data_IF_576022037917
#
_entry.id   IF_576022037917
#
_cell.length_a   1.000
_cell.length_b   1.000
_cell.length_c   1.000
_cell.angle_alpha   90.00
_cell.angle_beta   90.00
_cell.angle_gamma   90.00
#
_symmetry.space_group_name_H-M   'P 1'
#
loop_
_entity.id
_entity.type
_entity.pdbx_description
1 polymer ?
#
# COMPACT_ATOMS: atom_id res chain seq x y z
N UNK A 1 11.90 14.54 -3.03
CA UNK A 1 11.55 15.42 -3.65
C UNK A 1 13.61 15.40 -4.29
N UNK A 2 13.26 15.36 -5.77
CA UNK A 2 14.49 15.79 -6.19
C UNK A 2 15.36 16.67 -6.14
N UNK A 3 16.28 16.79 -5.75
CA UNK A 3 17.36 18.12 -6.14
C UNK A 3 17.13 18.57 -7.97
N UNK A 4 16.38 19.83 -7.48
CA UNK A 4 16.38 20.25 -8.78
C UNK A 4 15.10 19.87 -9.83
N UNK A 5 14.18 19.16 -9.14
CA UNK A 5 13.47 18.18 -9.91
C UNK A 5 13.49 17.18 -10.91
N UNK A 6 12.27 16.68 -11.84
CA UNK A 6 12.47 15.22 -12.28
C UNK A 6 13.08 15.83 -13.54
N UNK A 7 13.15 16.46 -14.31
CA UNK A 7 14.17 16.52 -15.19
C UNK A 7 15.06 16.57 -15.43
N UNK A 8 15.96 17.59 -14.29
CA UNK A 8 17.21 17.58 -13.80
C UNK A 8 17.61 16.37 -13.31
N UNK A 9 17.47 15.53 -12.41
CA UNK A 9 17.14 13.86 -11.71
C UNK A 9 17.46 13.27 -13.47
N UNK A 10 16.53 13.30 -14.12
CA UNK A 10 16.95 12.73 -15.41
C UNK A 10 17.77 12.74 -15.82
N UNK A 11 18.08 14.11 -16.28
CA UNK A 11 19.75 14.48 -16.71
C UNK A 11 20.92 13.85 -15.68
N UNK A 12 20.77 13.97 -15.28
CA UNK A 12 21.79 13.01 -14.37
C UNK A 12 21.95 11.59 -14.17
N UNK A 13 20.94 10.87 -14.24
CA UNK A 13 20.94 9.82 -14.58
C UNK A 13 21.46 9.35 -15.98
N UNK A 14 21.25 10.10 -17.48
CA UNK A 14 22.23 10.48 -18.23
C UNK A 14 23.89 10.60 -18.19
N UNK A 15 24.11 11.36 -17.33
CA UNK A 15 25.56 11.92 -16.98
C UNK A 15 26.64 10.40 -16.76
N UNK A 16 27.45 10.22 -17.42
CA UNK A 16 28.02 8.77 -17.31
C UNK A 16 29.07 8.63 -15.85
N UNK A 17 29.41 9.47 -15.35
CA UNK A 17 30.26 9.40 -14.10
C UNK A 17 29.21 8.71 -13.30
N UNK A 18 27.90 9.66 -12.88
CA UNK A 18 26.83 9.22 -11.74
C UNK A 18 26.10 8.15 -12.33
N UNK A 19 25.95 7.48 -13.41
CA UNK A 19 25.56 6.42 -13.71
C UNK A 19 26.96 5.41 -13.39
N UNK A 20 27.71 5.56 -13.64
CA UNK A 20 29.02 4.32 -12.77
C UNK A 20 28.81 4.16 -11.51
N UNK A 21 28.74 5.46 -10.72
CA UNK A 21 28.84 5.45 -9.17
C UNK A 21 27.20 4.86 -9.04
N UNK A 22 26.30 5.22 -9.42
CA UNK A 22 24.94 4.13 -8.98
C UNK A 22 25.14 2.77 -9.50
N UNK A 23 25.51 1.96 -10.53
CA UNK A 23 26.23 0.60 -10.96
C UNK A 23 26.91 -0.26 -10.42
N UNK A 24 28.04 0.80 -9.71
CA UNK A 24 28.96 0.85 -8.26
C UNK A 24 28.23 0.26 -6.94
N UNK A 25 27.10 0.97 -6.78
CA UNK A 25 26.14 0.99 -5.73
C UNK A 25 25.43 -0.82 -5.47
N UNK A 26 25.02 -0.61 -7.12
CA UNK A 26 24.13 -1.80 -7.20
C UNK A 26 24.64 -2.96 -7.79
N UNK A 27 26.05 -2.92 -7.97
CA UNK A 27 27.02 -4.45 -8.71
C UNK A 27 26.81 -5.14 -7.37
N UNK A 28 26.49 -4.74 -6.12
CA UNK A 28 26.59 -5.30 -4.60
C UNK A 28 25.24 -6.31 -4.61
N UNK A 29 24.40 -6.23 -5.22
CA UNK A 29 23.16 -6.74 -5.23
C UNK A 29 23.08 -8.39 -5.85
N UNK A 30 22.69 -9.24 -5.29
CA UNK A 30 22.62 -11.16 -5.32
C UNK A 30 21.31 -10.67 -6.31
N UNK A 31 21.10 -12.09 -6.47
CA UNK A 31 19.87 -12.19 -7.64
C UNK A 31 18.82 -11.92 -7.22
N UNK A 32 18.58 -12.62 -5.59
CA UNK A 32 17.26 -12.76 -4.38
C UNK A 32 16.85 -10.92 -4.22
N UNK A 33 18.01 -10.18 -4.25
CA UNK A 33 17.16 -8.98 -4.14
C UNK A 33 16.60 -8.61 -5.05
N UNK A 34 16.77 -8.67 -6.22
CA UNK A 34 16.54 -8.53 -7.84
C UNK A 34 14.83 -9.36 -7.98
N UNK A 35 14.97 -10.20 -7.25
CA UNK A 35 13.60 -11.10 -7.07
C UNK A 35 12.71 -10.23 -6.17
N UNK A 36 13.30 -9.81 -5.64
CA UNK A 36 12.67 -9.04 -4.09
C UNK A 36 11.82 -7.64 -4.54
N UNK A 37 12.28 -6.92 -5.81
CA UNK A 37 11.96 -6.20 -6.28
C UNK A 37 10.70 -6.06 -8.02
N UNK A 38 9.73 -5.73 -7.43
CA UNK A 38 8.43 -5.62 -8.36
C UNK A 38 7.93 -4.57 -9.17
N UNK A 39 7.64 -3.94 -10.02
CA UNK A 39 7.20 -3.29 -10.98
C UNK A 39 5.69 -3.55 -10.85
N UNK A 40 5.04 -2.04 -9.56
CA UNK A 40 3.75 -2.60 -9.48
C UNK A 40 2.94 -1.59 -10.68
N UNK A 41 3.77 -0.18 -11.11
CA UNK A 41 2.77 0.51 -12.20
C UNK A 41 3.57 1.33 -13.09
N UNK A 42 2.95 1.50 -14.57
CA UNK A 42 4.34 2.10 -15.25
C UNK A 42 3.02 3.24 -15.95
N UNK A 43 3.48 3.83 -16.91
CA UNK A 43 2.79 5.03 -17.07
C UNK A 43 3.15 5.61 -18.69
N UNK A 44 3.69 4.63 -19.52
CA UNK A 44 3.80 3.91 -21.08
C UNK A 44 2.99 3.26 -21.34
N UNK A 45 2.00 2.84 -21.91
CA UNK A 45 1.56 1.65 -22.15
C UNK A 45 2.20 0.81 -22.80
N UNK A 46 3.01 1.06 -23.69
CA UNK A 46 4.29 -0.03 -24.11
C UNK A 46 5.09 -0.87 -23.13
N UNK A 47 5.25 0.34 -22.03
CA UNK A 47 5.99 -0.84 -20.63
C UNK A 47 5.04 -1.60 -20.08
N UNK A 48 3.76 -1.84 -19.97
CA UNK A 48 2.70 -2.13 -18.98
C UNK A 48 3.31 -3.66 -19.01
N UNK A 49 3.57 -4.45 -20.04
CA UNK A 49 4.24 -5.98 -19.88
C UNK A 49 5.15 -6.12 -18.73
N UNK A 50 5.51 -5.12 -18.34
CA UNK A 50 6.66 -5.00 -16.96
C UNK A 50 6.13 -5.22 -15.69
N UNK A 51 4.67 -4.14 -15.49
CA UNK A 51 3.89 -5.04 -14.37
C UNK A 51 3.23 -6.08 -13.76
N UNK A 52 4.15 -6.43 -12.52
CA UNK A 52 3.26 -7.31 -11.81
C UNK A 52 5.11 -8.53 -11.86
N UNK A 53 5.74 -8.14 -12.74
CA UNK A 53 7.37 -8.52 -12.47
C UNK A 53 8.09 -8.00 -11.90
N UNK A 54 8.76 -8.91 -11.43
CA UNK A 54 10.35 -8.50 -10.71
C UNK A 54 11.48 -8.37 -11.61
N UNK A 55 12.60 -7.37 -11.26
CA UNK A 55 13.80 -7.24 -11.64
C UNK A 55 13.86 -8.09 -12.51
N UNK A 56 14.56 -9.44 -11.71
CA UNK A 56 15.30 -10.65 -12.28
C UNK A 56 14.53 -11.27 -13.12
N UNK A 57 13.06 -10.96 -13.66
CA UNK A 57 12.35 -11.64 -14.55
C UNK A 57 12.01 -10.79 -16.06
N UNK A 58 11.94 -9.22 -15.47
CA UNK A 58 12.36 -8.38 -16.43
C UNK A 58 13.47 -8.52 -17.50
N UNK A 59 15.18 -8.85 -16.40
CA UNK A 59 16.38 -9.10 -16.95
C UNK A 59 16.54 -10.16 -18.04
N UNK A 60 16.06 -11.18 -17.70
CA UNK A 60 15.86 -12.64 -18.23
C UNK A 60 14.90 -12.46 -19.65
N UNK A 61 14.01 -11.49 -19.55
CA UNK A 61 13.51 -11.05 -20.71
C UNK A 61 13.82 -10.16 -21.91
N UNK A 62 14.70 -9.73 -21.42
CA UNK A 62 15.69 -8.55 -22.19
C UNK A 62 17.10 -8.51 -22.17
N UNK A 63 17.88 -9.58 -21.62
CA UNK A 63 19.06 -9.72 -21.61
C UNK A 63 19.98 -8.79 -21.47
N UNK A 64 19.48 -8.20 -20.69
CA UNK A 64 20.35 -7.10 -19.86
C UNK A 64 20.88 -7.01 -18.95
N UNK A 65 22.15 -6.22 -18.20
CA UNK A 65 22.39 -6.42 -17.07
C UNK A 65 21.67 -5.36 -15.80
N UNK A 66 21.75 -6.19 -14.68
CA UNK A 66 20.69 -5.50 -13.61
C UNK A 66 20.53 -3.68 -13.02
N UNK A 67 22.00 -4.07 -12.88
CA UNK A 67 21.83 -2.04 -12.73
C UNK A 67 21.51 -1.35 -14.45
N UNK A 68 21.79 -1.56 -15.62
CA UNK A 68 21.30 -0.68 -16.21
C UNK A 68 20.01 -0.82 -16.77
N UNK A 69 19.32 -2.11 -16.97
CA UNK A 69 18.16 -2.19 -16.76
C UNK A 69 17.31 -1.31 -16.03
N UNK A 70 17.66 -1.21 -14.78
CA UNK A 70 16.81 -0.25 -13.28
C UNK A 70 16.92 0.99 -14.11
N UNK A 71 18.07 1.83 -14.18
CA UNK A 71 18.41 3.07 -14.50
C UNK A 71 17.71 3.26 -15.80
N UNK A 72 17.73 2.48 -17.02
CA UNK A 72 17.05 2.49 -17.82
C UNK A 72 15.56 2.58 -18.33
N UNK A 73 14.86 1.94 -17.15
CA UNK A 73 13.27 2.14 -16.75
C UNK A 73 13.23 3.23 -15.88
N UNK A 74 14.02 3.84 -15.16
CA UNK A 74 13.83 4.95 -14.36
C UNK A 74 13.57 5.82 -14.86
N UNK A 75 14.74 6.03 -16.36
CA UNK A 75 14.77 7.10 -17.47
C UNK A 75 13.52 6.87 -18.41
N UNK A 76 13.28 5.88 -18.81
CA UNK A 76 12.37 5.59 -19.80
C UNK A 76 10.99 6.11 -19.01
N UNK A 77 10.64 5.37 -18.40
CA UNK A 77 9.61 5.89 -17.40
C UNK A 77 9.59 7.14 -16.80
N UNK A 78 10.56 8.12 -16.98
CA UNK A 78 10.69 9.77 -16.33
C UNK A 78 10.64 9.17 -14.76
N UNK A 79 10.98 8.38 -14.70
CA UNK A 79 10.79 8.62 -12.88
C UNK A 79 9.61 8.25 -12.35
N UNK A 80 8.81 7.80 -12.97
CA UNK A 80 7.07 7.62 -12.97
C UNK A 80 6.57 6.08 -12.76
N UNK A 81 7.84 5.11 -12.63
CA UNK A 81 7.98 3.40 -12.28
C UNK A 81 7.45 3.48 -10.56
N UNK A 82 6.38 2.47 -10.17
CA UNK A 82 6.24 2.31 -9.31
C UNK A 82 6.34 0.91 -8.84
N UNK A 83 7.11 1.04 -7.43
CA UNK A 83 7.39 -0.49 -7.22
C UNK A 83 7.36 -0.67 -5.60
N UNK A 84 7.56 -2.36 -5.92
CA UNK A 84 7.21 -2.73 -4.20
C UNK A 84 8.46 -3.60 -4.02
N UNK A 85 8.68 -3.66 -2.96
CA UNK A 85 10.31 -3.98 -2.06
C UNK A 85 9.93 -5.15 -0.89
N UNK A 86 10.25 -6.22 -1.48
CA UNK A 86 9.88 -7.61 -0.19
C UNK A 86 11.61 -7.75 0.28
N UNK A 87 11.74 -6.81 1.62
CA UNK A 87 12.77 -6.66 2.90
C UNK A 87 12.38 -6.64 3.90
N UNK A 88 11.51 -6.69 4.29
CA UNK A 88 10.98 -7.00 5.69
C UNK A 88 10.30 -8.45 5.96
N UNK A 89 11.01 -8.55 7.06
CA UNK A 89 10.69 -9.69 8.27
C UNK A 89 9.41 -9.50 8.73
N UNK A 90 9.01 -10.54 8.60
CA UNK A 90 6.84 -11.13 9.64
C UNK A 90 7.33 -10.38 10.77
N UNK A 91 8.37 -11.10 11.52
CA UNK A 91 8.26 -11.25 12.95
C UNK A 91 8.60 -9.43 13.40
N UNK A 92 9.33 -8.54 12.90
CA UNK A 92 9.53 -7.39 12.94
C UNK A 92 7.99 -6.54 12.72
N UNK A 93 7.34 -7.24 11.76
CA UNK A 93 6.13 -6.24 11.58
C UNK A 93 5.34 -6.67 13.01
N UNK A 94 4.72 -7.95 13.32
CA UNK A 94 4.32 -8.60 14.61
C UNK A 94 4.78 -7.78 15.79
N UNK A 95 6.31 -7.31 15.99
CA UNK A 95 6.57 -7.21 16.90
C UNK A 95 6.10 -5.47 17.06
N UNK A 96 6.43 -4.82 16.22
CA UNK A 96 5.87 -3.02 16.06
C UNK A 96 4.27 -3.18 16.15
N UNK A 97 3.76 -3.88 15.83
CA UNK A 97 2.32 -4.08 15.75
C UNK A 97 1.43 -4.57 17.44
N UNK A 98 2.51 -5.55 17.93
CA UNK A 98 1.83 -5.17 19.91
C UNK A 98 2.40 -4.41 20.37
N UNK A 99 2.89 -3.25 19.72
CA UNK A 99 3.41 -1.84 20.97
C UNK A 99 2.07 -1.07 20.85
N UNK A 100 2.11 -0.82 21.89
CA UNK A 100 0.46 0.22 22.49
C UNK A 100 0.84 1.39 21.86
N UNK A 101 1.71 2.11 21.24
CA UNK A 101 1.68 3.34 20.47
C UNK A 101 1.20 3.80 19.33
N UNK A 102 1.67 2.19 18.44
CA UNK A 102 1.42 2.02 16.50
C UNK A 102 0.00 2.19 16.22
N UNK A 103 0.10 2.78 15.19
CA UNK A 103 -0.97 2.95 14.47
C UNK A 103 -0.71 2.16 13.51
N UNK A 104 -2.06 1.75 12.82
CA UNK A 104 -2.12 1.42 11.32
C UNK A 104 -2.29 2.39 10.35
N UNK A 105 -1.86 2.40 9.41
CA UNK A 105 -1.79 3.26 7.80
C UNK A 105 -1.55 2.20 6.62
N UNK A 106 -2.41 2.36 5.76
CA UNK A 106 -2.92 1.22 4.37
C UNK A 106 -1.31 1.88 3.70
N UNK A 107 -0.74 3.21 3.95
CA UNK A 107 0.20 3.73 2.92
C UNK A 107 0.42 3.46 1.70
N UNK A 108 -0.94 3.39 0.54
CA UNK A 108 -1.82 3.27 -0.22
C UNK A 108 -1.99 4.37 -0.82
N UNK A 109 -2.21 4.68 -2.41
CA UNK A 109 -2.66 5.92 -2.98
C UNK A 109 -3.66 5.33 -3.21
N UNK A 110 -4.66 6.43 -3.57
CA UNK A 110 -6.05 6.45 -3.22
C UNK A 110 -6.51 5.58 -4.86
N UNK A 111 -7.01 4.55 -4.64
CA UNK A 111 -7.45 3.72 -6.16
C UNK A 111 -9.07 2.94 -6.23
N UNK A 112 -9.55 3.05 -6.93
CA UNK A 112 -10.79 2.44 -7.08
C UNK A 112 -11.19 0.58 -7.30
N UNK A 113 -11.72 0.16 -7.59
CA UNK A 113 -11.95 -0.74 -7.95
C UNK A 113 -12.36 -0.73 -9.40
N UNK A 114 -12.52 -0.03 -9.64
CA UNK A 114 -12.97 0.52 -11.17
C UNK A 114 -12.67 1.84 -11.83
N UNK A 115 -12.67 1.85 -13.15
CA UNK A 115 -12.05 3.60 -13.75
C UNK A 115 -10.72 3.80 -12.95
N UNK A 116 -10.79 5.52 -13.78
CA UNK A 116 -9.11 5.55 -14.62
C UNK A 116 -8.08 5.00 -13.18
N UNK A 117 -8.72 4.92 -11.68
CA UNK A 117 -7.63 4.98 -11.04
C UNK A 117 -7.40 3.14 -10.51
N UNK A 118 -7.88 2.67 -11.46
CA UNK A 118 -7.62 1.24 -11.57
C UNK A 118 -6.68 0.71 -12.79
N UNK A 119 -4.87 1.01 -12.36
CA UNK A 119 -3.78 0.82 -12.89
C UNK A 119 -3.07 -0.06 -12.97
N UNK A 120 -2.36 -0.69 -13.23
CA UNK A 120 -1.44 -1.62 -12.74
C UNK A 120 -1.57 -2.50 -11.83
N UNK A 121 -0.70 -3.17 -11.00
CA UNK A 121 -0.45 -4.12 -9.86
C UNK A 121 -0.01 -3.34 -8.62
N UNK A 122 -0.40 -2.38 -7.86
CA UNK A 122 -0.25 -2.15 -6.57
C UNK A 122 -0.38 -2.97 -5.48
N UNK A 123 0.59 -2.37 -4.35
CA UNK A 123 0.21 -3.47 -3.26
C UNK A 123 -0.75 -3.32 -2.42
N UNK A 124 -1.15 -4.81 -2.41
CA UNK A 124 -2.28 -5.21 -1.76
C UNK A 124 -2.65 -4.54 -0.92
N UNK A 125 -1.91 -4.08 0.41
CA UNK A 125 -2.25 -2.94 1.24
C UNK A 125 -3.21 -2.07 1.22
N UNK A 126 -3.52 -1.37 0.12
CA UNK A 126 -4.59 -0.71 -0.50
C UNK A 126 -6.16 -1.43 -0.37
N UNK A 127 -5.91 -2.10 -0.56
CA UNK A 127 -7.50 -2.78 -0.13
C UNK A 127 -7.28 -4.34 0.84
N UNK A 128 -6.85 -4.18 1.15
CA UNK A 128 -6.09 -5.31 2.68
C UNK A 128 -6.04 -4.90 4.39
N UNK A 129 -5.21 -3.75 4.15
CA UNK A 129 -4.58 -3.45 5.26
C UNK A 129 -5.34 -3.72 6.74
N UNK A 130 -6.86 -3.08 6.76
CA UNK A 130 -7.25 -3.24 8.43
C UNK A 130 -8.27 -4.94 7.99
N UNK A 131 -8.70 -5.38 7.22
CA UNK A 131 -9.08 -6.73 7.36
C UNK A 131 -8.07 -7.83 7.76
N UNK A 132 -7.09 -7.59 6.90
CA UNK A 132 -5.71 -8.38 6.83
C UNK A 132 -5.43 -8.30 8.87
N UNK A 133 -5.31 -6.76 9.26
CA UNK A 133 -5.16 -6.75 10.71
C UNK A 133 -5.94 -7.41 11.46
N UNK A 134 -7.23 -7.13 11.52
CA UNK A 134 -7.85 -8.02 12.22
C UNK A 134 -8.34 -9.40 12.19
N UNK A 135 -7.74 -10.27 10.93
CA UNK A 135 -8.24 -11.09 10.69
C UNK A 135 -6.91 -12.14 10.95
N UNK A 136 -6.18 -11.93 10.37
CA UNK A 136 -4.46 -12.21 10.55
C UNK A 136 -3.89 -11.87 11.92
N UNK A 137 -3.65 -10.99 12.14
CA UNK A 137 -2.68 -11.02 13.29
C UNK A 137 -3.58 -10.47 14.73
N UNK A 138 -4.87 -10.21 14.66
CA UNK A 138 -5.47 -9.94 15.80
C UNK A 138 -6.55 -11.56 16.10
N UNK A 139 -7.50 -12.39 15.15
CA UNK A 139 -7.86 -13.28 15.27
C UNK A 139 -7.33 -14.85 15.30
N UNK A 140 -5.85 -15.05 14.42
CA UNK A 140 -5.43 -15.65 13.93
C UNK A 140 -4.39 -16.16 14.58
N UNK A 141 -3.40 -14.74 14.85
CA UNK A 141 -2.00 -15.08 15.73
C UNK A 141 -1.98 -14.92 17.10
N UNK A 142 -3.14 -13.63 17.04
CA UNK A 142 -3.45 -13.29 19.14
C UNK A 142 -2.09 -12.68 19.02
N UNK A 143 -1.65 -11.48 18.12
CA UNK A 143 -0.60 -10.41 18.33
C UNK A 143 -1.13 -9.35 19.53
N UNK A 144 -2.73 -9.08 19.39
CA UNK A 144 -2.80 -8.20 20.46
C UNK A 144 -4.44 -7.87 20.70
N UNK A 145 -5.18 -7.94 21.82
CA UNK A 145 -6.41 -8.27 21.60
C UNK A 145 -7.23 -8.05 20.93
N UNK A 146 -8.70 -7.72 20.83
CA UNK A 146 -9.50 -7.24 19.78
C UNK A 146 -9.59 -5.76 20.17
N UNK A 147 -10.08 -5.60 21.38
CA UNK A 147 -10.13 -4.29 22.14
C UNK A 147 -8.72 -2.97 21.73
N UNK A 148 -7.68 -3.52 21.88
CA UNK A 148 -6.31 -3.14 21.88
C UNK A 148 -6.58 -2.70 20.00
N UNK A 149 -6.71 -3.81 19.60
CA UNK A 149 -6.73 -3.38 17.81
C UNK A 149 -7.54 -2.47 17.52
N UNK A 150 -9.10 -2.36 18.08
CA UNK A 150 -10.26 -1.67 17.53
C UNK A 150 -9.42 0.09 18.04
N UNK A 151 -8.68 0.10 19.28
CA UNK A 151 -8.19 1.65 19.81
C UNK A 151 -6.92 1.92 18.97
N UNK A 152 -6.35 0.78 18.47
CA UNK A 152 -5.27 1.18 17.54
C UNK A 152 -5.67 1.80 16.20
N UNK A 153 -7.12 1.54 15.83
CA UNK A 153 -7.37 1.80 14.27
C UNK A 153 -8.43 2.78 14.68
N UNK A 154 -8.96 3.40 15.69
CA UNK A 154 -10.08 4.26 15.82
C UNK A 154 -9.45 5.74 16.83
N UNK A 155 -9.83 5.15 17.87
CA UNK A 155 -9.08 6.22 19.47
C UNK A 155 -7.52 6.83 19.38
N UNK A 156 -7.15 5.90 18.87
CA UNK A 156 -5.55 6.08 19.39
C UNK A 156 -4.93 7.20 17.83
N UNK A 157 -5.58 7.20 16.55
CA UNK A 157 -5.31 7.86 15.24
C UNK A 157 -6.36 9.03 15.62
N UNK A 158 -7.31 9.39 16.30
CA UNK A 158 -8.15 10.55 16.37
C UNK A 158 -7.48 11.13 17.60
N UNK A 159 -6.94 10.46 18.50
CA UNK A 159 -6.00 11.30 19.89
C UNK A 159 -4.86 12.09 19.07
N UNK A 160 -4.49 11.22 17.89
CA UNK A 160 -3.00 11.73 18.11
C UNK A 160 -2.86 12.60 16.75
N UNK A 161 -4.16 12.62 15.78
CA UNK A 161 -4.35 14.08 14.84
C UNK A 161 -5.51 14.87 15.32
N UNK A 162 -5.67 14.99 16.66
CA UNK A 162 -6.93 16.04 17.27
C UNK A 162 -7.98 16.21 16.48
N UNK A 163 -8.55 14.65 15.68
CA UNK A 163 -10.11 14.61 15.43
C UNK A 163 -10.85 14.56 16.93
N UNK A 164 -11.47 15.65 16.90
CA UNK A 164 -12.75 15.95 17.95
C UNK A 164 -13.79 15.07 17.51
N UNK A 165 -14.06 14.51 18.35
CA UNK A 165 -15.44 13.80 18.40
C UNK A 165 -15.64 12.72 17.47
N UNK A 166 -14.77 12.31 17.17
CA UNK A 166 -14.59 11.28 16.49
C UNK A 166 -13.71 9.49 17.15
N UNK A 167 -13.23 8.52 16.54
CA UNK A 167 -12.56 7.23 16.86
C UNK A 167 -13.00 6.58 18.07
N UNK A 168 -14.44 7.20 18.52
CA UNK A 168 -15.04 6.50 19.75
C UNK A 168 -16.56 6.40 19.79
N UNK A 169 -17.26 5.00 19.88
CA UNK A 169 -18.51 5.43 20.24
C UNK A 169 -18.95 5.37 21.49
N UNK A 170 -19.69 6.93 20.92
CA UNK A 170 -19.94 7.59 22.35
C UNK A 170 -21.23 8.52 21.82
N UNK A 171 -22.10 9.23 22.89
CA UNK A 171 -23.07 10.59 22.50
C UNK A 171 -22.40 11.02 22.35
N UNK A 172 -23.04 11.90 21.42
CA UNK A 172 -22.71 13.35 20.88
C UNK A 172 -21.05 13.24 19.77
N UNK A 173 -20.51 11.46 19.46
CA UNK A 173 -19.58 12.30 18.48
C UNK A 173 -20.22 11.48 17.10
N UNK A 174 -19.52 11.71 16.05
CA UNK A 174 -19.90 11.49 15.00
C UNK A 174 -20.41 9.93 14.85
N UNK A 175 -21.21 9.56 13.45
CA UNK A 175 -21.75 8.09 13.45
C UNK A 175 -20.80 7.65 12.32
N UNK A 176 -19.12 7.77 12.84
CA UNK A 176 -18.52 6.39 11.72
C UNK A 176 -18.48 5.08 12.63
N UNK A 177 -19.43 4.45 11.90
CA UNK A 177 -19.22 3.04 12.12
C UNK A 177 -19.48 1.94 11.21
N UNK A 178 -18.23 1.10 11.75
CA UNK A 178 -18.08 -0.41 10.92
C UNK A 178 -18.89 -1.31 11.62
N UNK A 179 -19.67 -2.28 10.70
CA UNK A 179 -20.02 -3.72 11.28
C UNK A 179 -19.02 -4.70 10.36
N UNK A 180 -18.86 -5.38 11.28
CA UNK A 180 -17.92 -7.00 10.56
C UNK A 180 -17.89 -8.00 11.69
N UNK A 181 -18.10 -8.83 10.38
CA UNK A 181 -18.05 -10.42 11.34
C UNK A 181 -16.67 -10.55 11.71
N UNK A 182 -16.38 -10.79 12.70
CA UNK A 182 -14.82 -11.16 13.41
C UNK A 182 -14.52 -12.23 12.69
N UNK A 183 -15.41 -13.43 12.54
CA UNK A 183 -15.20 -14.80 12.25
C UNK A 183 -14.80 -15.24 10.58
N UNK A 184 -15.37 -13.76 10.39
CA UNK A 184 -15.15 -13.80 8.86
C UNK A 184 -13.98 -12.19 8.42
N UNK A 185 -13.55 -11.91 8.56
CA UNK A 185 -12.98 -10.25 8.19
C UNK A 185 -11.79 -11.09 7.96
N UNK A 186 -11.00 -10.79 6.63
CA UNK A 186 -10.01 -11.33 6.10
C UNK A 186 -9.58 -10.43 4.54
N UNK A 187 -8.60 -10.29 4.10
CA UNK A 187 -8.02 -9.49 3.34
C UNK A 187 -7.71 -10.88 2.32
N UNK A 188 -8.15 -10.21 0.91
CA UNK A 188 -7.74 -11.16 -0.45
C UNK A 188 -6.87 -10.28 -1.23
N UNK A 189 -7.05 -9.24 -1.27
CA UNK A 189 -5.81 -8.28 -2.19
C UNK A 189 -4.61 -9.35 -1.88
N UNK A 190 -3.98 -9.85 -3.03
CA UNK A 190 -2.70 -10.44 -3.31
C UNK A 190 -1.69 -9.56 -4.40
N UNK A 191 -0.36 -10.07 -4.57
CA UNK A 191 0.48 -9.01 -5.23
C UNK A 191 -0.26 -9.22 -6.84
N UNK A 192 -0.55 -10.28 -6.99
CA UNK A 192 -0.98 -10.54 -8.54
C UNK A 192 -2.45 -10.48 -8.85
N UNK A 193 -2.92 -10.20 -7.62
CA UNK A 193 -4.73 -9.71 -7.94
C UNK A 193 -4.78 -8.64 -6.41
N UNK A 194 -4.22 -7.13 -6.64
CA UNK A 194 -4.31 -6.39 -5.40
C UNK A 194 -5.93 -5.78 -5.66
N UNK A 195 -6.15 -5.75 -6.67
CA UNK A 195 -8.05 -5.24 -6.52
C UNK A 195 -8.87 -6.12 -6.26
N UNK A 196 -8.94 -6.57 -5.50
CA UNK A 196 -9.92 -8.05 -4.50
C UNK A 196 -10.37 -7.24 -3.30
N UNK A 197 -11.79 -7.44 -3.23
CA UNK A 197 -12.34 -7.04 -2.13
C UNK A 197 -12.15 -8.05 -0.87
N UNK A 198 -11.92 -7.34 0.26
CA UNK A 198 -11.82 -7.86 1.54
C UNK A 198 -13.40 -8.58 1.78
N UNK A 199 -13.10 -9.58 2.83
CA UNK A 199 -14.11 -10.39 2.91
C UNK A 199 -14.64 -9.91 4.85
N UNK A 200 -16.24 -10.19 5.49
CA UNK A 200 -16.62 -9.33 6.89
C UNK A 200 -16.40 -8.41 7.21
N UNK A 201 -16.47 -7.23 6.25
CA UNK A 201 -16.95 -6.06 6.41
C UNK A 201 -18.44 -5.76 6.15
N UNK A 202 -19.91 -5.54 6.50
CA UNK A 202 -21.13 -5.71 6.48
C UNK A 202 -21.47 -4.32 5.97
N UNK A 203 -21.13 -3.47 6.79
CA UNK A 203 -21.55 -2.19 6.63
C UNK A 203 -20.58 -1.16 7.43
N UNK A 204 -20.81 0.25 6.68
CA UNK A 204 -19.67 1.23 6.88
C UNK A 204 -20.73 2.03 6.63
N UNK A 205 -20.41 3.30 8.27
CA UNK A 205 -21.41 4.49 7.97
C UNK A 205 -20.29 5.77 7.90
N UNK A 206 -20.80 6.73 7.34
CA UNK A 206 -19.90 7.89 7.76
C UNK A 206 -20.54 8.91 7.75
N UNK A 207 -20.68 9.78 8.88
CA UNK A 207 -21.51 10.76 9.18
C UNK A 207 -22.67 10.39 9.29
N UNK A 208 -23.30 9.27 9.78
CA UNK A 208 -24.18 8.36 9.63
C UNK A 208 -25.11 7.84 8.53
N UNK A 209 -24.76 8.08 7.68
CA UNK A 209 -25.20 7.95 6.34
C UNK A 209 -24.20 6.28 6.21
N UNK A 210 -24.88 5.32 5.27
CA UNK A 210 -24.34 4.11 5.22
C UNK A 210 -23.54 4.61 3.62
N UNK A 211 -21.97 4.39 3.93
CA UNK A 211 -21.64 4.58 2.67
C UNK A 211 -20.77 2.88 2.30
N UNK A 212 -20.92 1.87 2.26
CA UNK A 212 -21.08 0.81 2.50
C UNK A 212 -22.00 -0.21 2.75
N UNK A 213 -22.28 -1.55 2.16
CA UNK A 213 -23.62 -2.05 2.53
C UNK A 213 -23.75 -3.31 1.62
N UNK A 214 -23.43 -4.20 2.49
CA UNK A 214 -23.94 -5.53 1.96
C UNK A 214 -22.57 -5.91 0.41
N UNK A 215 -21.40 -5.99 1.03
CA UNK A 215 -20.26 -5.69 -0.34
C UNK A 215 -20.13 -5.06 -1.11
N UNK A 216 -20.99 -3.79 -1.14
CA UNK A 216 -21.42 -2.47 -2.13
C UNK A 216 -20.77 -1.41 -1.97
N UNK A 217 -20.69 -0.35 -2.20
CA UNK A 217 -20.60 1.61 -2.36
C UNK A 217 -21.91 1.52 -2.65
N UNK A 218 -22.33 2.28 -1.67
CA UNK A 218 -23.73 2.89 -1.73
C UNK A 218 -23.71 4.04 -2.54
N UNK A 219 -23.13 5.13 -3.06
CA UNK A 219 -23.04 5.88 -3.53
C UNK A 219 -22.63 7.38 -2.99
N UNK A 220 -23.29 7.00 -1.56
CA UNK A 220 -23.02 8.17 -0.29
C UNK A 220 -22.07 8.60 0.31
N UNK A 221 -21.88 10.01 -0.47
CA UNK A 221 -20.28 10.73 -0.13
C UNK A 221 -20.93 11.74 1.39
N UNK A 222 -20.62 11.07 1.98
CA UNK A 222 -21.32 11.75 3.84
C UNK A 222 -19.75 12.19 4.23
N UNK A 223 -18.27 12.16 3.62
CA UNK A 223 -17.20 12.17 3.96
C UNK A 223 -17.39 13.89 4.08
N UNK A 224 -16.66 14.99 5.20
CA UNK A 224 -16.46 16.06 5.39
C UNK A 224 -15.08 16.43 5.46
N UNK A 225 -14.47 17.50 5.28
CA UNK A 225 -12.90 18.01 5.86
C UNK A 225 -12.82 17.95 7.18
N UNK A 226 -12.23 17.04 7.88
CA UNK A 226 -12.01 17.53 9.49
C UNK A 226 -10.50 18.90 9.51
N UNK A 227 -11.55 19.99 10.46
CA UNK A 227 -10.85 20.52 11.10
C UNK A 227 -9.62 20.82 11.90
#
# INVERSE_FOLDING_TARGET
MYEGGRDEEIKRLHDPDIRAELKSILSSKDSDYWKGIYISAVTKDENRWMEGKNIYNILQMTGKLPDDTVLDILIDEGLRVGAIFFSMKEENLERFLSLPYTMLGSDSSARSFSGITRKGKPHPRGFGTFPRFIGKYVRDKAVVSLTEAIKKITQLPARTFGLKDRGLLKEGFYADIVIFDYERIIDKAVFDEPYTQAQGVEYVFVNGKPAFKEGKHTGNLSGMVVK
#
